data_IF_762854693608
#
_entry.id   IF_762854693608
#
_cell.length_a   1.000
_cell.length_b   1.000
_cell.length_c   1.000
_cell.angle_alpha   90.00
_cell.angle_beta   90.00
_cell.angle_gamma   90.00
#
_symmetry.space_group_name_H-M   'P 1'
#
loop_
_entity.id
_entity.type
_entity.pdbx_description
1 polymer ?
#
# COMPACT_ATOMS: atom_id res chain seq x y z
N UNK A 1 11.96 3.19 -8.29
CA UNK A 1 12.02 4.73 -8.34
C UNK A 1 10.27 5.13 -8.59
N UNK A 2 10.17 5.54 -9.43
CA UNK A 2 9.44 6.65 -10.48
C UNK A 2 7.79 6.00 -9.84
N UNK A 3 7.47 4.45 -9.65
CA UNK A 3 6.68 3.77 -9.61
C UNK A 3 5.59 4.41 -7.93
N UNK A 4 6.61 4.31 -7.31
CA UNK A 4 6.70 4.29 -6.00
C UNK A 4 6.13 5.96 -5.50
N UNK A 5 6.99 6.89 -6.33
CA UNK A 5 6.17 8.09 -6.45
C UNK A 5 5.34 8.36 -6.51
N UNK A 6 4.70 7.49 -7.89
CA UNK A 6 3.39 8.11 -8.43
C UNK A 6 2.36 7.77 -7.78
N UNK A 7 3.00 6.55 -6.67
CA UNK A 7 1.70 6.49 -5.55
C UNK A 7 1.88 6.99 -4.52
N UNK A 8 2.65 7.54 -4.49
CA UNK A 8 2.47 8.47 -3.31
C UNK A 8 2.12 9.84 -3.37
N UNK A 9 2.05 10.03 -4.37
CA UNK A 9 1.14 11.72 -5.12
C UNK A 9 -0.10 11.03 -5.60
N UNK A 10 -0.81 10.01 -5.24
CA UNK A 10 -1.64 9.53 -5.74
C UNK A 10 -2.27 9.14 -7.32
N UNK A 11 -1.22 9.26 -8.07
CA UNK A 11 -1.08 9.05 -9.51
C UNK A 11 -1.32 7.74 -9.57
N UNK A 12 -2.73 6.57 -9.58
CA UNK A 12 -3.17 5.39 -9.55
C UNK A 12 -2.75 5.06 -11.33
N UNK A 13 -3.30 5.51 -12.26
CA UNK A 13 -2.76 5.47 -13.45
C UNK A 13 -1.62 5.50 -14.16
N UNK A 14 -1.10 6.37 -13.66
CA UNK A 14 0.82 6.42 -13.72
C UNK A 14 1.64 5.64 -13.36
N UNK A 15 1.19 4.94 -12.14
CA UNK A 15 1.75 3.88 -11.19
C UNK A 15 1.28 2.86 -11.91
N UNK A 16 0.33 2.60 -12.21
CA UNK A 16 -0.48 1.29 -12.34
C UNK A 16 0.09 0.82 -14.02
N UNK A 17 0.73 1.70 -15.32
CA UNK A 17 1.21 1.86 -16.25
C UNK A 17 2.86 1.37 -16.05
N UNK A 18 3.23 2.54 -14.99
CA UNK A 18 4.86 2.25 -14.97
C UNK A 18 4.98 0.52 -14.49
N UNK A 19 3.83 0.02 -13.65
CA UNK A 19 3.77 -1.36 -12.72
C UNK A 19 3.53 -2.39 -14.03
N UNK A 20 3.33 -2.40 -15.00
CA UNK A 20 2.59 -2.96 -16.33
C UNK A 20 4.04 -3.21 -16.92
N UNK A 21 4.75 -2.34 -17.23
CA UNK A 21 6.17 -1.65 -17.88
C UNK A 21 6.82 -2.69 -17.13
N UNK A 22 7.26 -2.39 -15.84
CA UNK A 22 7.90 -3.59 -14.86
C UNK A 22 7.81 -4.78 -15.31
N UNK A 23 6.98 -5.00 -15.34
CA UNK A 23 6.27 -6.96 -15.22
C UNK A 23 6.04 -7.30 -16.61
N UNK A 24 6.63 -6.61 -17.66
CA UNK A 24 6.59 -7.22 -18.98
C UNK A 24 7.64 -8.14 -18.93
N UNK A 25 7.05 -9.11 -19.73
CA UNK A 25 8.59 -10.69 -19.57
C UNK A 25 9.79 -10.08 -20.60
N UNK A 26 10.66 -10.06 -20.41
CA UNK A 26 11.95 -9.62 -20.76
C UNK A 26 11.87 -11.80 -21.93
N UNK A 27 12.32 -10.81 -23.15
CA UNK A 27 13.21 -11.86 -24.22
C UNK A 27 14.09 -11.96 -24.15
N UNK A 28 14.82 -12.89 -25.46
CA UNK A 28 16.14 -12.76 -25.69
C UNK A 28 16.57 -11.46 -26.31
N UNK A 29 15.55 -11.31 -27.43
CA UNK A 29 15.64 -9.88 -27.96
C UNK A 29 15.72 -8.35 -27.30
N UNK A 30 14.59 -8.85 -26.27
CA UNK A 30 14.82 -7.63 -25.30
C UNK A 30 16.32 -7.82 -24.17
N UNK A 31 17.02 -8.72 -24.11
CA UNK A 31 18.42 -8.52 -23.59
C UNK A 31 19.55 -8.32 -24.02
N UNK A 32 19.44 -7.99 -25.77
CA UNK A 32 20.10 -7.60 -26.76
C UNK A 32 20.47 -5.98 -26.20
N UNK A 33 19.35 -5.65 -26.16
CA UNK A 33 19.12 -4.04 -26.12
C UNK A 33 19.31 -3.61 -24.14
N UNK A 34 20.55 -3.19 -24.44
CA UNK A 34 21.18 -2.68 -22.90
C UNK A 34 20.97 -2.03 -22.06
N UNK A 35 19.55 -1.25 -22.20
CA UNK A 35 18.62 -0.84 -21.48
C UNK A 35 16.71 -1.37 -21.84
N UNK A 36 16.54 -2.55 -21.81
CA UNK A 36 15.45 -3.19 -21.97
C UNK A 36 14.67 -3.73 -19.71
N UNK A 37 14.83 -2.49 -19.38
CA UNK A 37 13.44 -3.05 -18.48
C UNK A 37 12.53 -4.06 -18.61
N UNK A 38 12.35 -4.81 -17.50
CA UNK A 38 11.08 -5.73 -16.99
C UNK A 38 11.57 -7.36 -16.50
N UNK A 39 10.56 -8.58 -16.45
CA UNK A 39 10.59 -9.04 -15.70
C UNK A 39 11.23 -10.24 -16.42
N UNK A 40 12.51 -11.34 -16.20
CA UNK A 40 12.72 -12.67 -16.19
C UNK A 40 11.78 -13.49 -16.07
N UNK A 41 11.21 -14.68 -16.71
CA UNK A 41 10.56 -16.10 -16.38
C UNK A 41 10.53 -16.48 -15.17
N UNK A 42 11.75 -16.44 -14.51
CA UNK A 42 12.04 -16.74 -13.29
C UNK A 42 11.56 -15.20 -12.05
N UNK A 43 10.74 -14.88 -12.36
CA UNK A 43 10.29 -13.31 -11.82
C UNK A 43 11.57 -11.97 -11.48
N UNK A 44 12.31 -12.48 -11.73
CA UNK A 44 14.14 -11.48 -11.54
C UNK A 44 13.66 -10.44 -12.35
N UNK A 45 13.98 -9.29 -11.68
CA UNK A 45 14.01 -7.70 -12.31
C UNK A 45 15.39 -8.17 -13.22
N UNK A 46 15.00 -7.77 -14.84
CA UNK A 46 16.15 -7.85 -16.07
C UNK A 46 16.78 -6.47 -15.99
N UNK A 47 17.06 -6.12 -15.04
CA UNK A 47 18.04 -5.00 -14.98
C UNK A 47 20.15 -5.80 -15.08
N UNK A 48 20.76 -5.75 -15.89
CA UNK A 48 22.17 -5.72 -16.34
C UNK A 48 22.89 -4.89 -15.20
N UNK A 49 23.66 -4.90 -14.15
CA UNK A 49 23.73 -6.35 -13.74
C UNK A 49 22.25 -6.73 -12.62
N UNK A 50 22.12 -7.84 -12.94
CA UNK A 50 20.77 -7.90 -11.66
C UNK A 50 20.49 -7.29 -10.30
N UNK A 51 19.79 -6.91 -9.94
CA UNK A 51 19.68 -5.95 -8.71
C UNK A 51 18.23 -5.84 -8.35
N UNK A 52 18.15 -6.16 -6.84
CA UNK A 52 17.00 -7.42 -5.89
C UNK A 52 16.27 -6.31 -5.79
N UNK A 53 16.75 -5.08 -5.38
CA UNK A 53 16.19 -3.64 -5.34
C UNK A 53 14.69 -3.27 -6.25
N UNK A 54 15.32 -3.95 -7.36
CA UNK A 54 14.04 -3.43 -8.43
C UNK A 54 13.05 -4.40 -8.25
N UNK A 55 12.97 -5.88 -7.75
CA UNK A 55 12.31 -6.84 -7.13
C UNK A 55 11.27 -6.27 -5.71
N UNK A 56 12.19 -5.53 -5.27
CA UNK A 56 11.54 -4.93 -3.67
C UNK A 56 10.95 -3.75 -3.71
N UNK A 57 11.69 -3.05 -4.78
CA UNK A 57 10.86 -1.36 -5.14
C UNK A 57 9.75 -1.64 -5.76
N UNK A 58 9.40 -2.67 -6.27
CA UNK A 58 7.85 -2.95 -7.41
C UNK A 58 7.22 -3.58 -6.17
N UNK A 59 7.73 -4.61 -5.14
CA UNK A 59 6.53 -4.97 -4.46
C UNK A 59 6.18 -3.63 -3.44
N UNK A 60 6.95 -3.04 -2.72
CA UNK A 60 6.93 -1.96 -2.56
C UNK A 60 5.78 -1.20 -2.46
N UNK A 61 6.30 -0.82 -3.86
CA UNK A 61 5.33 0.08 -4.42
C UNK A 61 3.86 -0.10 -5.09
N UNK A 62 3.52 -1.24 -5.26
CA UNK A 62 2.16 -1.77 -5.23
C UNK A 62 1.55 -1.84 -3.19
N UNK A 63 2.27 -2.30 -2.49
CA UNK A 63 1.94 -1.98 -1.46
C UNK A 63 1.25 -0.22 -0.81
N UNK A 64 2.17 0.65 -1.47
CA UNK A 64 1.77 2.26 -1.67
C UNK A 64 0.65 2.19 -2.22
N UNK A 65 0.34 1.62 -3.25
CA UNK A 65 -1.07 2.12 -4.15
C UNK A 65 -2.27 1.64 -3.12
N UNK A 66 -2.27 0.78 -2.47
CA UNK A 66 -3.12 0.12 -1.43
C UNK A 66 -3.09 0.97 -0.16
N UNK A 67 -2.32 1.66 0.93
CA UNK A 67 -2.13 1.36 1.89
C UNK A 67 -0.37 2.20 1.73
N UNK A 68 -0.99 3.75 2.56
CA UNK A 68 0.01 4.35 2.72
C UNK A 68 -0.23 4.63 4.56
N UNK A 69 1.23 5.06 4.86
CA UNK A 69 0.76 5.25 6.45
C UNK A 69 1.49 6.56 6.77
N UNK A 70 1.32 7.71 7.99
CA UNK A 70 2.73 8.60 8.37
C UNK A 70 2.79 8.37 10.02
N UNK A 71 4.01 8.61 10.44
CA UNK A 71 4.16 9.10 11.79
C UNK A 71 3.39 10.52 12.20
N UNK A 72 2.76 10.46 13.43
CA UNK A 72 2.84 11.93 13.41
C UNK A 72 3.97 12.59 13.44
N UNK A 73 3.79 14.15 13.47
CA UNK A 73 4.49 14.94 13.32
C UNK A 73 4.28 15.37 14.41
N UNK A 74 6.00 15.52 14.87
CA UNK A 74 6.83 15.93 15.90
C UNK A 74 7.79 15.27 16.75
N UNK A 75 8.47 16.14 17.08
CA UNK A 75 10.00 15.71 17.87
C UNK A 75 10.09 15.67 19.15
N UNK A 76 10.23 14.53 19.94
CA UNK A 76 9.87 14.44 21.80
C UNK A 76 8.89 13.31 22.41
N UNK A 77 8.71 12.93 23.29
CA UNK A 77 8.17 11.95 24.11
C UNK A 77 7.14 12.07 23.84
N UNK A 78 5.97 13.07 23.56
CA UNK A 78 4.72 13.33 23.27
C UNK A 78 3.93 12.15 22.20
N UNK A 79 4.38 10.90 21.65
CA UNK A 79 3.91 10.21 20.82
C UNK A 79 2.65 9.93 21.16
N UNK A 80 2.75 9.79 22.48
CA UNK A 80 0.76 9.09 23.01
C UNK A 80 0.03 10.07 22.28
N UNK A 81 -0.15 11.27 22.12
CA UNK A 81 -1.02 12.43 22.00
C UNK A 81 -1.08 12.54 20.30
N UNK A 82 -0.63 12.36 19.70
CA UNK A 82 -0.35 12.64 18.08
C UNK A 82 -0.48 10.92 17.74
N UNK A 83 -1.92 10.76 16.48
CA UNK A 83 -2.19 9.64 15.64
C UNK A 83 -1.70 9.47 14.51
N UNK A 84 -1.42 8.19 14.11
CA UNK A 84 -0.66 7.44 13.12
C UNK A 84 -1.93 7.55 12.11
N UNK A 85 -1.65 8.17 10.99
CA UNK A 85 -2.33 8.33 9.54
C UNK A 85 -2.20 6.69 9.10
N UNK A 86 -3.40 6.01 8.56
CA UNK A 86 -3.47 4.84 7.76
C UNK A 86 -4.06 5.53 6.92
N UNK A 87 -4.01 5.88 5.41
CA UNK A 87 -4.58 5.97 4.14
C UNK A 87 -5.03 5.03 3.25
N UNK A 88 -6.14 4.43 3.43
CA UNK A 88 -6.74 3.26 2.29
C UNK A 88 -6.91 3.67 0.81
N UNK A 89 -6.12 3.08 -0.11
CA UNK A 89 -6.43 2.84 -1.66
C UNK A 89 -5.89 4.18 -1.67
N UNK A 90 -4.96 4.61 -1.47
CA UNK A 90 -4.46 5.99 -2.32
C UNK A 90 -4.16 6.09 -3.21
N UNK A 91 -4.26 5.05 -4.53
CA UNK A 91 -3.46 5.20 -5.54
C UNK A 91 -4.54 3.98 -6.24
N UNK A 92 -5.43 3.50 -6.19
CA UNK A 92 -6.16 2.04 -6.88
C UNK A 92 -6.29 2.49 -8.46
N UNK A 93 -5.63 2.06 -9.23
CA UNK A 93 -6.39 1.95 -10.54
C UNK A 93 -7.26 1.32 -11.13
N UNK A 94 -8.48 2.06 -11.58
CA UNK A 94 -9.28 1.55 -12.55
C UNK A 94 -9.36 0.15 -13.18
N UNK A 95 -8.15 -0.54 -13.30
CA UNK A 95 -8.19 -2.03 -13.69
C UNK A 95 -8.52 -2.29 -12.34
N UNK A 96 -8.06 -2.47 -10.98
CA UNK A 96 -8.10 -3.23 -9.87
C UNK A 96 -9.78 -2.70 -9.24
N UNK A 97 -10.71 -3.11 -9.94
CA UNK A 97 -11.95 -2.22 -9.58
C UNK A 97 -12.10 -3.10 -8.02
N UNK A 98 -11.94 -4.41 -7.61
CA UNK A 98 -12.08 -5.32 -6.92
C UNK A 98 -10.68 -5.91 -6.84
N UNK A 99 -10.85 -6.36 -5.01
CA UNK A 99 -9.38 -6.98 -4.81
C UNK A 99 -9.51 -7.11 -3.03
N UNK A 100 -8.73 -8.01 -2.65
CA UNK A 100 -8.49 -8.18 -1.36
C UNK A 100 -7.11 -8.05 -0.90
N UNK A 101 -6.54 -7.52 -0.08
CA UNK A 101 -4.94 -7.47 0.45
C UNK A 101 -4.74 -8.07 2.17
N UNK A 102 -3.97 -8.95 2.86
CA UNK A 102 -4.59 -8.94 4.28
C UNK A 102 -2.55 -8.66 4.60
N UNK A 103 -2.67 -8.49 6.11
CA UNK A 103 -1.80 -8.35 6.50
C UNK A 103 -0.65 -7.23 5.88
N UNK A 104 -0.86 -6.38 5.00
CA UNK A 104 -0.66 -5.22 5.06
C UNK A 104 0.37 -3.88 6.02
N UNK A 105 1.35 -4.14 6.54
CA UNK A 105 1.97 -3.31 7.96
C UNK A 105 1.88 -1.62 7.46
N UNK A 106 1.39 -0.92 8.79
CA UNK A 106 1.37 0.33 8.69
C UNK A 106 2.27 0.51 9.60
N UNK A 107 3.02 1.92 10.19
CA UNK A 107 3.56 2.93 10.89
C UNK A 107 2.59 2.97 12.30
N UNK A 108 3.45 2.53 13.17
CA UNK A 108 2.84 2.91 14.52
C UNK A 108 2.67 0.81 15.69
N UNK A 109 3.20 -0.03 14.16
CA UNK A 109 2.63 -1.29 14.17
C UNK A 109 1.19 -1.60 14.24
N UNK A 110 0.58 -1.63 13.07
CA UNK A 110 -0.60 -1.80 12.86
C UNK A 110 -0.55 -2.65 11.83
N UNK A 111 -1.57 -3.67 11.25
CA UNK A 111 -1.46 -4.91 10.88
C UNK A 111 -2.97 -4.07 10.11
N UNK A 112 -3.27 -4.36 8.78
CA UNK A 112 -4.24 -3.70 7.76
C UNK A 112 -4.82 -5.17 6.80
N UNK A 113 -5.70 -5.38 6.62
CA UNK A 113 -6.64 -6.08 5.97
C UNK A 113 -7.28 -5.72 5.52
N UNK A 114 -7.40 -5.34 4.26
CA UNK A 114 -8.66 -4.39 2.73
C UNK A 114 -9.20 -5.03 1.87
N UNK A 115 -10.18 -4.77 1.75
CA UNK A 115 -11.58 -5.75 0.82
C UNK A 115 -11.64 -4.67 0.47
N UNK A 116 -11.66 -4.25 -1.02
CA UNK A 116 -12.22 -3.27 -2.10
C UNK A 116 -13.40 -3.80 -3.18
N UNK A 117 -14.09 -3.18 -3.22
CA UNK A 117 -15.27 -3.21 -4.97
C UNK A 117 -15.68 -2.17 -5.35
N UNK A 118 -15.99 -2.11 -6.54
CA UNK A 118 -15.84 -1.12 -7.44
C UNK A 118 -15.26 0.12 -7.46
N UNK A 119 -14.05 -0.01 -6.85
CA UNK A 119 -13.06 0.83 -6.84
C UNK A 119 -13.26 1.80 -5.95
N UNK A 120 -13.88 1.23 -4.72
CA UNK A 120 -13.85 1.84 -3.51
C UNK A 120 -14.05 0.99 -2.17
N UNK A 121 -13.59 1.12 -1.06
CA UNK A 121 -12.88 0.11 0.22
C UNK A 121 -14.18 -0.37 0.65
N UNK A 122 -14.42 -1.63 0.45
CA UNK A 122 -15.59 -2.21 1.32
C UNK A 122 -15.43 -2.71 2.43
N UNK A 123 -14.42 -3.26 3.31
CA UNK A 123 -14.09 -3.48 4.62
C UNK A 123 -12.89 -3.34 4.44
N UNK A 124 -12.45 -3.31 6.07
CA UNK A 124 -11.13 -3.28 6.28
C UNK A 124 -11.17 -3.25 7.68
N UNK A 125 -9.85 -4.45 8.45
CA UNK A 125 -9.54 -4.84 9.49
C UNK A 125 -7.84 -4.03 9.84
N UNK A 126 -8.29 -3.71 10.96
CA UNK A 126 -7.27 -3.20 11.25
C UNK A 126 -6.90 -3.71 13.17
N UNK A 127 -5.69 -4.12 13.13
CA UNK A 127 -5.32 -4.58 14.36
C UNK A 127 -4.08 -3.84 15.03
N UNK A 128 -4.31 -3.37 16.05
CA UNK A 128 -3.18 -2.50 16.93
C UNK A 128 -2.12 -3.39 17.72
N UNK A 129 -0.69 -4.15 17.37
CA UNK A 129 -0.04 -4.71 17.94
C UNK A 129 0.37 -4.05 19.15
N UNK A 130 0.45 -2.04 19.32
CA UNK A 130 1.44 -1.54 20.48
C UNK A 130 0.06 -0.69 21.19
N UNK A 131 -1.05 -0.47 20.79
CA UNK A 131 -2.14 0.11 21.25
C UNK A 131 -1.72 1.82 21.14
N UNK A 132 -1.46 2.06 20.20
CA UNK A 132 -1.44 3.92 19.42
C UNK A 132 -2.59 4.05 19.29
N UNK A 133 -2.73 5.67 19.08
CA UNK A 133 -3.96 5.73 18.65
C UNK A 133 -3.52 6.21 17.19
N UNK A 134 -4.73 5.85 16.20
CA UNK A 134 -4.59 6.01 14.81
C UNK A 134 -5.80 6.53 14.30
N UNK A 135 -5.62 6.98 12.98
CA UNK A 135 -6.66 7.79 12.02
C UNK A 135 -6.46 6.94 11.11
N UNK A 136 -7.83 6.71 10.38
CA UNK A 136 -7.85 6.13 9.06
C UNK A 136 -8.49 7.06 8.45
N UNK A 137 -7.90 7.04 6.85
CA UNK A 137 -9.10 7.21 5.81
C UNK A 137 -9.20 7.05 4.81
N UNK A 138 -10.43 7.11 3.83
CA UNK A 138 -10.49 6.43 2.63
C UNK A 138 -11.37 7.72 2.02
N UNK A 139 -10.85 8.26 1.05
CA UNK A 139 -10.88 9.38 -0.18
C UNK A 139 -11.64 10.31 1.62
N UNK A 140 -12.80 11.00 1.19
CA UNK A 140 -12.96 12.31 2.43
C UNK A 140 -13.40 11.32 3.62
N UNK A 141 -13.94 10.18 3.35
CA UNK A 141 -14.18 8.98 5.14
C UNK A 141 -12.66 9.06 5.78
N UNK A 142 -13.03 9.52 7.28
CA UNK A 142 -12.36 9.45 7.99
C UNK A 142 -12.70 9.05 9.74
N UNK A 143 -11.94 7.76 10.15
CA UNK A 143 -12.44 7.14 11.55
C UNK A 143 -10.97 7.29 12.62
N UNK A 144 -10.98 7.85 13.79
CA UNK A 144 -10.19 7.74 14.83
C UNK A 144 -10.49 6.77 16.08
N UNK A 145 -9.62 6.21 16.14
CA UNK A 145 -9.84 5.08 17.33
C UNK A 145 -8.28 4.98 18.16
N UNK A 146 -8.65 4.29 19.34
CA UNK A 146 -7.24 3.71 20.15
C UNK A 146 -7.37 2.32 20.73
N UNK A 147 -6.89 1.17 20.36
CA UNK A 147 -7.83 -0.51 20.38
C UNK A 147 -6.39 -0.22 21.67
N UNK A 148 -6.77 -1.53 21.98
CA UNK A 148 -5.82 -2.15 23.48
C UNK A 148 -4.47 -3.04 22.77
N UNK A 149 -3.71 -2.72 23.17
CA UNK A 149 -2.58 -3.69 22.65
C UNK A 149 -3.03 -5.60 22.19
N UNK A 150 -2.61 -5.47 20.52
CA UNK A 150 -3.60 -7.19 20.32
C UNK A 150 -4.69 -6.97 19.70
N UNK A 151 -5.82 -5.83 20.10
CA UNK A 151 -6.99 -5.46 19.70
C UNK A 151 -6.96 -5.39 18.56
N UNK A 152 -8.12 -5.33 17.77
CA UNK A 152 -8.99 -5.14 16.54
C UNK A 152 -9.92 -4.75 16.14
N UNK A 153 -10.65 -4.19 14.86
CA UNK A 153 -11.38 -3.28 14.82
C UNK A 153 -11.35 -3.82 12.98
N UNK A 154 -12.80 -4.25 13.13
CA UNK A 154 -13.54 -4.18 11.70
C UNK A 154 -14.18 -3.07 11.23
N UNK A 155 -14.15 -2.19 9.84
CA UNK A 155 -15.22 -1.04 9.48
C UNK A 155 -15.43 -1.26 8.63
N UNK A 156 -16.72 -0.87 8.27
CA UNK A 156 -17.76 -1.01 6.60
C UNK A 156 -17.46 -0.11 5.93
N UNK A 157 -17.50 0.36 4.36
CA UNK A 157 -17.55 0.73 3.37
C UNK A 157 -17.50 2.54 4.22
N UNK A 158 -18.18 2.80 5.15
CA UNK A 158 -19.02 4.09 5.73
C UNK A 158 -17.83 4.61 6.69
N UNK A 159 -16.67 3.82 7.17
CA UNK A 159 -15.70 3.51 7.65
C UNK A 159 -16.19 3.59 9.50
N UNK A 160 -17.78 2.80 9.65
CA UNK A 160 -18.11 2.39 11.12
C UNK A 160 -18.07 1.13 11.41
N UNK A 161 -17.89 1.20 12.53
CA UNK A 161 -17.79 -0.58 12.99
C UNK A 161 -18.39 -1.79 12.77
N UNK A 162 -18.00 -2.18 12.11
CA UNK A 162 -18.96 -3.70 11.36
C UNK A 162 -19.32 -4.67 12.50
N UNK A 163 -20.61 -4.55 13.23
CA UNK A 163 -21.43 -5.51 14.56
C UNK A 163 -21.84 -6.96 13.75
N UNK A 164 -20.77 -7.33 13.13
CA UNK A 164 -21.11 -8.34 12.19
C UNK A 164 -21.27 -10.06 13.21
#
# INVERSE_FOLDING_TARGET
>A
MKLAMRARLGDAEGAHRLLRQALHVADRETEKKQFSGGTFANLFDSHPPFQIDGNFGGTAAIAEMLLQSRAPSGVGSEISTHKFEIHLLPALPEAWAEGEVRGLRARGGFEVDLEWSGGAMSRVRIQSLRGLPFRVRSGELNFEHTLVPGGSITLDASLKPDEG
#
